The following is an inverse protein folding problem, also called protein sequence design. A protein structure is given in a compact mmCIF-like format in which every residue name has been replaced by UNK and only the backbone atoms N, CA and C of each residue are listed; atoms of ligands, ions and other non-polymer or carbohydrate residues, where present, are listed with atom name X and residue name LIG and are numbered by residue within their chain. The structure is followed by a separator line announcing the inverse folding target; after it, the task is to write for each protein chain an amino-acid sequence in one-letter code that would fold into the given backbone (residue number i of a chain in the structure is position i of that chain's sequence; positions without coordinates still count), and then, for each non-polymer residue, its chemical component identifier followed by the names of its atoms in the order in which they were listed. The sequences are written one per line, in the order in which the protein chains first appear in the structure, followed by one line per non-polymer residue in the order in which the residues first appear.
data_IF_535700002132
#
_entry.id   IF_535700002132
#
_cell.length_a   1.000
_cell.length_b   1.000
_cell.length_c   1.000
_cell.angle_alpha   90.00
_cell.angle_beta   90.00
_cell.angle_gamma   90.00
#
_symmetry.space_group_name_H-M   'P 1'
#
loop_
_entity.id
_entity.type
_entity.pdbx_description
1 polymer ?
#
# COMPACT_ATOMS: atom_id res chain seq x y z
N UNK A 1 -42.05 -32.64 -10.41
CA UNK A 1 -41.65 -32.48 -8.47
C UNK A 1 -40.62 -33.41 -8.72
N UNK A 2 -39.14 -32.74 -8.40
CA UNK A 2 -38.43 -33.21 -7.73
C UNK A 2 -37.94 -31.32 -7.21
N UNK A 3 -38.12 -31.25 -5.56
CA UNK A 3 -37.69 -30.13 -4.88
C UNK A 3 -36.34 -30.54 -4.38
N UNK A 4 -34.96 -29.93 -5.00
CA UNK A 4 -33.63 -30.60 -3.73
C UNK A 4 -33.91 -29.10 -2.93
N UNK A 5 -33.71 -29.14 -1.46
CA UNK A 5 -34.25 -28.51 -0.68
C UNK A 5 -32.76 -27.50 -0.41
N UNK A 6 -32.70 -26.07 -0.06
CA UNK A 6 -32.06 -24.54 0.38
C UNK A 6 -31.30 -26.07 1.47
N UNK A 7 -29.79 -25.97 1.32
CA UNK A 7 -29.22 -25.77 3.06
C UNK A 7 -27.31 -25.97 1.79
N UNK A 8 -26.76 -24.83 2.48
CA UNK A 8 -24.89 -24.81 2.14
C UNK A 8 -24.81 -23.44 1.11
N UNK A 9 -24.92 -22.68 1.62
CA UNK A 9 -24.00 -21.25 1.26
C UNK A 9 -23.95 -21.06 2.44
N UNK A 10 -22.85 -21.04 3.14
CA UNK A 10 -22.25 -20.32 4.47
C UNK A 10 -21.04 -20.88 4.07
N UNK A 11 -19.95 -20.31 3.72
CA UNK A 11 -18.64 -20.10 3.95
C UNK A 11 -18.01 -19.52 2.85
N UNK A 12 -17.84 -18.19 2.86
CA UNK A 12 -16.97 -17.26 2.26
C UNK A 12 -16.08 -16.49 3.21
N UNK A 13 -15.28 -17.10 3.83
CA UNK A 13 -14.12 -16.70 5.14
C UNK A 13 -13.31 -16.94 4.11
N UNK A 14 -12.33 -15.87 3.78
CA UNK A 14 -11.14 -15.19 3.66
C UNK A 14 -9.96 -15.63 3.43
N UNK A 15 -9.85 -15.58 1.53
CA UNK A 15 -8.34 -15.46 0.95
C UNK A 15 -7.85 -14.09 0.53
N UNK A 16 -7.36 -13.41 1.94
CA UNK A 16 -5.94 -12.64 2.12
C UNK A 16 -5.07 -13.57 1.67
N UNK A 17 -4.43 -13.22 0.22
CA UNK A 17 -3.25 -13.49 0.25
C UNK A 17 -2.34 -13.19 1.76
N UNK A 18 -1.86 -13.94 2.68
CA UNK A 18 -0.82 -13.48 3.76
C UNK A 18 0.10 -13.18 3.62
N UNK A 19 1.37 -12.25 3.92
CA UNK A 19 1.97 -11.37 3.74
C UNK A 19 2.63 -12.03 4.75
N UNK A 20 3.48 -13.23 5.06
CA UNK A 20 4.11 -13.91 6.62
C UNK A 20 5.45 -12.70 5.55
N UNK A 21 5.89 -11.67 6.21
CA UNK A 21 6.81 -11.71 6.53
C UNK A 21 7.58 -12.09 7.71
N UNK A 22 8.72 -13.26 7.22
CA UNK A 22 9.38 -13.57 8.28
C UNK A 22 9.35 -12.86 9.19
N UNK A 23 8.83 -12.77 10.86
CA UNK A 23 9.60 -12.27 12.15
C UNK A 23 10.41 -13.04 12.55
N UNK A 24 11.78 -12.62 12.51
CA UNK A 24 12.74 -13.62 13.40
C UNK A 24 12.62 -13.85 14.53
N UNK A 25 12.55 -14.28 15.89
CA UNK A 25 12.34 -14.19 17.02
C UNK A 25 13.85 -15.22 17.58
N UNK A 26 14.77 -14.36 18.21
CA UNK A 26 15.65 -14.84 19.06
C UNK A 26 15.61 -14.51 20.68
N UNK A 27 16.43 -15.30 21.35
CA UNK A 27 16.42 -15.07 22.36
C UNK A 27 18.47 -14.89 22.73
N UNK A 28 18.51 -13.06 23.90
CA UNK A 28 19.42 -12.72 23.71
C UNK A 28 20.29 -14.03 25.08
N UNK A 29 21.33 -13.31 25.37
CA UNK A 29 22.22 -14.22 26.13
C UNK A 29 21.76 -13.82 27.57
N UNK A 30 20.77 -12.99 27.69
CA UNK A 30 20.02 -12.71 29.24
C UNK A 30 18.67 -13.42 29.46
N UNK A 31 18.20 -14.14 28.55
CA UNK A 31 17.02 -14.44 28.31
C UNK A 31 15.74 -13.83 27.81
N UNK A 32 15.76 -12.57 27.16
CA UNK A 32 14.71 -12.11 27.03
C UNK A 32 14.27 -12.38 25.50
N UNK A 33 13.15 -11.97 25.22
CA UNK A 33 12.99 -12.78 22.84
C UNK A 33 13.18 -11.38 22.80
N UNK A 34 13.48 -11.13 21.62
CA UNK A 34 12.92 -9.90 20.64
C UNK A 34 12.41 -10.61 19.27
N UNK A 35 11.77 -10.23 18.47
CA UNK A 35 11.64 -9.84 17.09
C UNK A 35 11.75 -9.05 16.12
N UNK A 36 12.66 -9.37 15.02
CA UNK A 36 12.78 -8.64 13.73
C UNK A 36 12.29 -8.51 12.43
N UNK A 37 12.82 -7.57 11.39
CA UNK A 37 11.76 -8.24 10.08
C UNK A 37 13.16 -8.26 9.13
N UNK A 38 14.18 -7.88 9.68
CA UNK A 38 15.58 -7.63 9.14
C UNK A 38 16.21 -9.19 8.95
N UNK A 39 16.60 -10.08 7.34
CA UNK A 39 17.70 -11.19 7.84
C UNK A 39 19.05 -10.89 8.12
N UNK A 40 19.28 -12.32 9.18
CA UNK A 40 20.70 -12.24 10.09
C UNK A 40 21.56 -12.93 9.18
N UNK A 41 21.75 -12.38 7.94
CA UNK A 41 23.11 -12.64 7.24
C UNK A 41 24.01 -11.88 7.31
N UNK A 42 24.77 -12.06 7.98
CA UNK A 42 26.51 -11.42 7.84
C UNK A 42 26.64 -11.19 8.99
N UNK A 43 27.52 -12.11 9.75
CA UNK A 43 28.41 -11.40 10.26
C UNK A 43 28.90 -10.20 11.59
N UNK A 44 27.80 -9.13 11.56
CA UNK A 44 27.49 -8.05 12.37
C UNK A 44 26.99 -7.99 13.83
N UNK A 45 26.64 -9.00 13.88
CA UNK A 45 26.25 -9.44 15.39
C UNK A 45 27.13 -10.08 16.69
N UNK A 46 28.58 -9.26 16.13
CA UNK A 46 29.38 -9.07 17.30
C UNK A 46 29.71 -7.46 17.28
N UNK A 47 29.18 -6.70 17.21
CA UNK A 47 29.50 -5.24 17.38
C UNK A 47 28.99 -4.28 18.38
N UNK A 48 28.16 -4.96 18.71
CA UNK A 48 27.28 -3.87 20.15
C UNK A 48 27.33 -4.41 21.53
N UNK A 49 28.41 -4.84 21.41
CA UNK A 49 28.97 -5.43 22.89
C UNK A 49 30.46 -3.94 23.63
N UNK A 50 29.67 -2.79 23.71
CA UNK A 50 30.01 -1.89 24.75
C UNK A 50 29.26 -0.89 25.13
N UNK A 51 28.97 -0.02 25.93
CA UNK A 51 29.08 -0.06 27.40
C UNK A 51 28.23 0.34 28.06
N UNK A 52 27.21 0.24 29.37
CA UNK A 52 26.45 0.91 30.53
C UNK A 52 27.60 1.97 30.65
N UNK A 53 26.90 3.10 30.18
CA UNK A 53 26.84 4.49 30.71
C UNK A 53 25.85 4.78 31.94
N UNK A 54 26.16 4.71 33.58
CA UNK A 54 25.61 4.85 34.39
C UNK A 54 25.31 6.32 34.37
N UNK A 55 23.82 6.90 34.30
CA UNK A 55 23.75 7.91 34.53
C UNK A 55 22.10 8.13 35.94
N UNK A 56 22.90 8.21 36.75
CA UNK A 56 21.96 8.59 38.30
C UNK A 56 20.60 9.27 38.12
N UNK A 57 19.88 8.61 38.03
CA UNK A 57 18.30 9.21 38.24
C UNK A 57 18.38 10.07 39.39
N UNK A 58 17.95 11.73 39.91
CA UNK A 58 18.18 12.52 40.28
C UNK A 58 16.88 12.20 41.22
N UNK A 59 16.47 11.60 42.24
CA UNK A 59 15.88 11.77 43.55
C UNK A 59 15.32 13.09 43.81
N UNK A 60 14.23 13.41 43.93
CA UNK A 60 13.47 14.44 44.68
C UNK A 60 13.19 15.52 44.05
N UNK A 61 12.25 16.54 43.71
CA UNK A 61 11.56 17.48 44.47
C UNK A 61 9.98 17.41 44.33
N UNK A 62 9.48 17.30 44.94
CA UNK A 62 8.05 17.58 45.36
C UNK A 62 7.65 18.98 45.18
N UNK A 63 6.98 19.17 43.82
CA UNK A 63 6.32 20.57 44.22
C UNK A 63 4.75 20.05 43.70
N UNK A 64 3.88 20.49 44.86
CA UNK A 64 2.25 20.38 44.15
C UNK A 64 1.60 21.04 43.57
N UNK A 65 1.90 20.31 42.35
CA UNK A 65 1.10 20.96 40.98
C UNK A 65 0.31 19.86 39.84
N UNK A 66 -0.89 19.04 41.27
CA UNK A 66 -0.78 17.53 40.09
C UNK A 66 -1.94 17.50 39.89
N UNK A 67 -3.14 19.26 39.59
CA UNK A 67 -3.93 18.82 38.90
C UNK A 67 -4.21 19.56 37.17
N UNK A 68 -3.10 19.87 37.07
CA UNK A 68 -2.17 20.65 35.87
C UNK A 68 -1.86 20.01 34.62
N UNK A 69 -0.71 19.16 35.11
CA UNK A 69 -0.14 17.93 34.84
C UNK A 69 -0.60 16.84 34.39
N UNK A 70 -1.49 16.23 34.62
CA UNK A 70 -2.64 15.52 33.87
C UNK A 70 -3.17 15.49 32.65
N UNK A 71 -4.04 17.31 32.37
CA UNK A 71 -4.46 17.41 31.40
C UNK A 71 -3.66 17.39 30.34
N UNK A 72 -2.26 17.83 30.41
CA UNK A 72 -1.17 18.32 29.55
C UNK A 72 -0.34 17.17 29.00
N UNK A 73 -0.12 15.67 30.33
CA UNK A 73 -0.21 14.62 29.56
C UNK A 73 -1.23 14.19 28.80
N UNK A 74 -2.34 14.10 28.68
CA UNK A 74 -3.74 13.62 28.50
C UNK A 74 -3.31 14.21 26.41
N UNK A 75 -3.32 15.53 26.53
CA UNK A 75 -3.25 16.49 25.57
C UNK A 75 -2.28 15.67 24.20
N UNK A 76 -1.27 15.55 25.21
CA UNK A 76 -0.14 15.18 24.55
C UNK A 76 0.07 13.81 24.24
N UNK A 77 -0.57 12.68 24.58
CA UNK A 77 -0.89 11.33 24.49
C UNK A 77 -1.99 11.41 23.23
N UNK A 78 -2.95 12.50 23.35
CA UNK A 78 -4.01 12.21 22.05
C UNK A 78 -3.51 12.91 20.46
N UNK A 79 -2.57 13.55 20.71
CA UNK A 79 -1.38 14.51 19.62
C UNK A 79 -0.49 13.22 19.05
N UNK A 80 0.44 12.75 19.77
CA UNK A 80 1.16 11.68 19.58
C UNK A 80 0.58 10.48 19.07
N UNK A 81 -0.55 10.09 19.27
CA UNK A 81 -1.25 9.06 18.68
C UNK A 81 -2.02 9.20 17.40
N UNK A 82 -2.80 10.56 17.57
CA UNK A 82 -3.20 10.69 16.01
C UNK A 82 -1.62 11.24 14.83
N UNK A 83 -0.92 10.98 15.35
CA UNK A 83 0.30 11.45 14.35
C UNK A 83 0.88 10.36 14.16
N UNK A 84 1.05 9.17 15.17
CA UNK A 84 1.33 7.88 14.47
C UNK A 84 0.30 7.59 13.79
N UNK A 85 -0.80 7.52 13.99
CA UNK A 85 -2.39 6.65 13.06
C UNK A 85 -1.91 7.56 11.63
N UNK A 86 -2.10 8.80 11.79
CA UNK A 86 -1.40 9.60 10.37
C UNK A 86 -0.68 9.38 9.63
N UNK A 87 0.44 8.87 10.34
CA UNK A 87 1.45 8.28 9.54
C UNK A 87 1.23 6.89 8.66
N UNK A 88 0.64 6.03 9.49
CA UNK A 88 0.47 4.81 9.36
C UNK A 88 -0.68 4.76 8.36
N UNK A 89 -1.62 5.75 8.18
CA UNK A 89 -2.42 5.51 6.87
C UNK A 89 -1.88 6.01 5.91
N UNK A 90 -1.05 7.81 5.93
CA UNK A 90 -0.46 7.86 4.60
C UNK A 90 0.77 6.71 3.81
N UNK A 91 1.34 5.60 5.24
CA UNK A 91 2.12 5.00 4.53
C UNK A 91 1.58 3.69 3.60
N UNK A 92 -0.06 3.65 4.10
CA UNK A 92 -1.03 2.35 3.52
C UNK A 92 -1.16 3.03 1.80
N UNK A 93 -1.48 4.54 1.85
CA UNK A 93 -2.00 4.97 0.79
C UNK A 93 -0.28 4.76 -0.18
N UNK A 94 0.47 5.16 0.24
CA UNK A 94 1.57 5.29 -0.46
C UNK A 94 1.90 3.44 -1.00
N UNK A 95 1.79 2.69 -0.12
CA UNK A 95 2.02 1.23 -0.20
C UNK A 95 0.81 1.24 -1.62
N UNK A 96 -0.24 1.43 -1.64
CA UNK A 96 -1.54 1.29 -2.76
C UNK A 96 -1.24 2.09 -3.75
N UNK A 97 -0.44 3.39 -3.87
CA UNK A 97 -0.01 3.69 -5.00
C UNK A 97 0.67 3.16 -5.62
N UNK A 98 1.87 3.09 -4.86
CA UNK A 98 3.03 2.02 -5.83
C UNK A 98 2.08 0.57 -6.45
N UNK A 99 1.53 0.04 -5.80
CA UNK A 99 0.94 -1.31 -5.53
C UNK A 99 -0.01 -0.88 -7.48
N UNK A 100 -0.82 -0.29 -7.50
CA UNK A 100 -1.42 0.28 -8.22
C UNK A 100 -0.86 0.54 -9.44
N UNK A 101 0.26 1.39 -9.18
CA UNK A 101 1.68 2.32 -10.78
C UNK A 101 2.00 0.72 -11.27
N UNK A 102 2.69 -0.05 -10.74
CA UNK A 102 2.98 -1.09 -11.08
C UNK A 102 2.06 -2.28 -11.98
N UNK A 103 1.12 -2.52 -10.83
CA UNK A 103 -0.34 -3.07 -11.88
C UNK A 103 -0.70 -2.47 -13.32
N UNK A 104 -1.15 -1.00 -13.67
CA UNK A 104 -1.23 -0.16 -14.55
C UNK A 104 0.20 -0.13 -15.27
N UNK A 105 1.13 -0.74 -15.42
CA UNK A 105 2.49 -0.94 -16.16
C UNK A 105 2.23 -1.84 -16.74
N UNK A 106 2.13 -2.80 -16.01
CA UNK A 106 1.29 -4.29 -16.42
C UNK A 106 0.91 -4.54 -17.65
N UNK A 107 -0.57 -3.99 -16.99
CA UNK A 107 -1.87 -3.66 -18.09
C UNK A 107 -1.56 -3.48 -19.74
N UNK A 108 -0.63 -1.91 -19.04
CA UNK A 108 -0.20 -1.30 -20.16
C UNK A 108 1.10 -2.16 -21.26
N UNK A 109 2.20 -2.78 -20.49
CA UNK A 109 2.78 -3.89 -21.17
C UNK A 109 1.82 -5.00 -21.73
N UNK A 110 1.24 -6.07 -21.33
CA UNK A 110 0.16 -6.48 -22.35
C UNK A 110 -0.64 -6.28 -23.50
N UNK A 111 -1.17 -5.01 -23.34
CA UNK A 111 -2.31 -4.84 -24.10
C UNK A 111 -1.27 -3.78 -25.58
N UNK A 112 -0.22 -3.37 -25.10
CA UNK A 112 1.24 -3.29 -25.92
C UNK A 112 1.43 -4.24 -26.72
N UNK A 113 1.35 -5.57 -25.90
CA UNK A 113 1.90 -6.73 -26.78
C UNK A 113 1.23 -7.36 -28.00
N UNK A 114 -0.79 -7.07 -27.31
CA UNK A 114 -2.07 -7.97 -28.00
C UNK A 114 -2.21 -6.87 -29.00
N UNK A 115 -1.95 -5.58 -28.77
CA UNK A 115 -1.74 -4.73 -29.91
C UNK A 115 -0.79 -5.10 -31.19
N UNK A 116 0.32 -5.50 -31.01
CA UNK A 116 1.44 -5.52 -31.79
C UNK A 116 1.06 -6.95 -32.17
N UNK A 117 0.78 -7.83 -31.64
CA UNK A 117 0.60 -9.23 -32.56
C UNK A 117 -0.41 -8.72 -33.34
N UNK A 118 -1.82 -8.52 -32.65
CA UNK A 118 -2.69 -7.62 -33.83
C UNK A 118 -2.47 -7.18 -35.32
N UNK A 119 -1.51 -5.94 -35.07
CA UNK A 119 -0.40 -5.62 -35.87
C UNK A 119 -0.47 -6.38 -36.92
N UNK A 120 0.35 -7.70 -36.88
CA UNK A 120 1.81 -9.07 -37.29
C UNK A 120 0.29 -9.98 -37.81
N UNK A 121 -0.56 -10.11 -37.10
CA UNK A 121 -1.68 -10.76 -37.58
C UNK A 121 -2.60 -10.36 -38.82
N UNK A 122 -2.85 -8.95 -38.83
CA UNK A 122 -3.34 -7.91 -40.61
C UNK A 122 -2.24 -8.12 -41.30
N UNK A 123 -0.99 -8.21 -41.30
CA UNK A 123 0.31 -8.02 -42.24
C UNK A 123 0.12 -9.23 -43.12
N UNK A 124 -0.08 -9.94 -42.28
CA UNK A 124 0.15 -11.85 -42.55
C UNK A 124 -0.99 -12.33 -43.48
N UNK A 125 -1.92 -11.62 -43.28
CA UNK A 125 -3.11 -12.08 -43.86
C UNK A 125 -3.36 -11.48 -44.89
N UNK A 126 -2.84 -12.43 -46.23
CA UNK A 126 -3.76 -12.99 -47.80
C UNK A 126 -4.95 -12.10 -47.46
N UNK A 127 -6.28 -12.55 -47.39
CA UNK A 127 -7.17 -12.45 -47.31
C UNK A 127 -7.84 -10.56 -47.03
N UNK A 128 -6.75 -10.28 -46.44
CA UNK A 128 -6.73 -8.59 -46.41
C UNK A 128 -6.34 -7.59 -47.12
N UNK A 129 -5.30 -7.88 -48.07
CA UNK A 129 -4.89 -7.18 -49.16
C UNK A 129 -3.67 -6.26 -48.75
N UNK A 130 -3.10 -6.48 -47.43
CA UNK A 130 -1.54 -5.96 -47.04
C UNK A 130 -2.51 -4.41 -46.55
N UNK A 131 -3.49 -4.53 -46.13
CA UNK A 131 -4.12 -3.03 -45.82
C UNK A 131 -2.70 -2.97 -43.83
N UNK A 132 -2.22 -1.46 -44.08
CA UNK A 132 -1.38 -1.54 -43.25
C UNK A 132 -2.30 -1.08 -41.90
N UNK A 133 -2.52 -1.71 -40.67
CA UNK A 133 -2.54 -0.98 -39.57
C UNK A 133 -4.24 -0.40 -39.13
N UNK A 134 -4.85 -0.24 -38.04
CA UNK A 134 -5.72 -0.72 -37.71
C UNK A 134 -6.61 1.26 -38.23
N UNK A 135 -5.73 2.15 -38.53
CA UNK A 135 -5.83 3.56 -38.75
C UNK A 135 -7.48 3.61 -39.81
N UNK A 136 -8.01 2.65 -39.63
CA UNK A 136 -8.89 2.55 -41.30
C UNK A 136 -9.89 1.19 -40.83
N UNK A 137 -10.28 1.18 -39.72
CA UNK A 137 -11.37 -0.02 -39.51
C UNK A 137 -12.64 1.12 -39.40
N UNK A 138 -13.44 0.78 -40.29
CA UNK A 138 -14.87 0.92 -40.72
C UNK A 138 -15.08 1.58 -39.54
N UNK A 139 -15.97 2.97 -38.95
CA UNK A 139 -16.04 3.91 -38.48
C UNK A 139 -17.21 2.64 -37.34
N UNK A 140 -17.17 2.44 -36.20
CA UNK A 140 -17.51 1.48 -35.12
C UNK A 140 -17.55 -0.04 -35.16
N UNK A 141 -16.39 -0.61 -35.62
CA UNK A 141 -15.79 -2.06 -35.53
C UNK A 141 -14.93 -1.69 -34.81
N UNK A 142 -14.93 -2.50 -33.47
CA UNK A 142 -14.05 -2.60 -31.97
C UNK A 142 -13.08 -3.98 -32.98
N UNK A 143 -12.02 -4.01 -33.48
CA UNK A 143 -10.93 -5.18 -33.72
C UNK A 143 -10.41 -5.72 -32.20
N UNK A 144 -10.84 -4.82 -31.42
CA UNK A 144 -10.34 -5.66 -30.30
C UNK A 144 -10.38 -7.17 -30.30
N UNK A 145 -9.32 -7.70 -29.00
CA UNK A 145 -9.89 -9.52 -28.70
C UNK A 145 -11.00 -8.72 -27.00
N UNK A 146 -11.84 -9.80 -26.87
CA UNK A 146 -12.47 -9.56 -25.47
C UNK A 146 -11.40 -9.60 -24.82
N UNK A 147 -10.46 -10.28 -24.85
CA UNK A 147 -9.40 -10.25 -23.50
C UNK A 147 -8.57 -8.09 -23.67
N UNK A 148 -8.27 -7.69 -24.84
CA UNK A 148 -7.72 -6.29 -25.09
C UNK A 148 -9.25 -5.64 -24.38
N UNK A 149 -10.27 -5.93 -24.41
CA UNK A 149 -11.27 -5.26 -23.66
C UNK A 149 -11.45 -4.86 -22.46
N UNK A 150 -11.83 -6.34 -21.69
CA UNK A 150 -11.25 -6.04 -20.42
C UNK A 150 -9.94 -5.59 -19.46
N UNK A 151 -8.79 -5.99 -20.40
CA UNK A 151 -7.87 -5.15 -19.90
C UNK A 151 -8.02 -4.16 -19.98
N UNK A 152 -8.60 -3.18 -20.64
CA UNK A 152 -8.66 -1.78 -21.09
C UNK A 152 -9.67 -1.13 -19.50
N UNK A 153 -10.37 -1.72 -19.29
CA UNK A 153 -11.68 -1.75 -18.84
C UNK A 153 -10.96 -1.66 -17.29
N UNK A 154 -9.96 -2.71 -16.87
CA UNK A 154 -9.64 -2.91 -15.74
C UNK A 154 -8.15 -1.82 -15.45
N UNK A 155 -7.41 -1.17 -16.12
CA UNK A 155 -6.88 0.06 -16.51
C UNK A 155 -7.76 1.22 -16.03
N UNK A 156 -8.86 1.13 -16.86
CA UNK A 156 -9.45 2.75 -16.54
C UNK A 156 -10.07 2.66 -15.27
N UNK A 157 -10.24 1.26 -14.71
CA UNK A 157 -10.60 1.50 -13.21
C UNK A 157 -9.62 1.24 -12.39
N UNK A 158 -8.18 1.19 -12.35
CA UNK A 158 -7.18 0.95 -11.61
C UNK A 158 -6.97 2.81 -11.79
N UNK A 159 -6.94 3.45 -12.60
CA UNK A 159 -6.40 4.55 -12.66
C UNK A 159 -7.54 5.92 -11.87
N UNK A 160 -8.67 5.41 -12.18
CA UNK A 160 -9.98 5.77 -11.30
C UNK A 160 -9.43 5.26 -9.39
N UNK A 161 -9.27 4.53 -9.70
CA UNK A 161 -8.83 4.20 -7.85
C UNK A 161 -7.27 5.07 -7.94
N UNK A 162 -6.85 4.82 -8.50
CA UNK A 162 -5.30 5.58 -8.12
C UNK A 162 -5.26 7.05 -7.81
N UNK A 163 -6.76 7.99 -8.70
CA UNK A 163 -6.78 9.37 -8.36
C UNK A 163 -7.92 9.52 -6.97
N UNK A 164 -8.35 8.35 -7.12
CA UNK A 164 -9.25 8.25 -5.37
C UNK A 164 -7.99 7.98 -4.19
N UNK A 165 -7.45 7.08 -4.29
CA UNK A 165 -5.94 7.03 -3.39
C UNK A 165 -5.15 8.60 -3.28
N UNK A 166 -5.00 8.91 -4.30
CA UNK A 166 -4.30 10.34 -4.32
C UNK A 166 -5.68 11.55 -3.40
N UNK A 167 -6.82 11.44 -3.74
CA UNK A 167 -7.73 12.20 -3.30
C UNK A 167 -8.04 12.06 -1.65
N UNK A 168 -8.06 10.69 -1.28
CA UNK A 168 -8.25 10.10 0.13
C UNK A 168 -6.41 10.79 1.01
N UNK A 169 -5.44 10.76 0.36
CA UNK A 169 -3.92 11.46 0.75
C UNK A 169 -4.46 12.78 0.93
N UNK A 170 -5.02 13.66 0.19
CA UNK A 170 -5.00 14.95 0.32
C UNK A 170 -5.78 15.30 1.04
N UNK A 171 -6.91 14.49 1.42
CA UNK A 171 -8.14 14.60 2.59
C UNK A 171 -7.34 13.95 3.81
N UNK A 172 -6.59 13.55 3.99
CA UNK A 172 -5.61 13.20 5.13
C UNK A 172 -4.88 14.35 5.42
N UNK A 173 -4.07 14.84 4.43
CA UNK A 173 -3.12 15.99 4.92
C UNK A 173 -3.85 17.24 5.29
N UNK A 174 -5.46 17.36 4.73
CA UNK A 174 -6.17 18.63 5.09
C UNK A 174 -6.76 18.10 6.77
N UNK A 175 -7.09 16.97 6.70
CA UNK A 175 -7.07 16.73 8.40
C UNK A 175 -5.81 16.92 9.70
N UNK A 176 -4.47 16.56 9.30
CA UNK A 176 -3.42 16.96 9.96
C UNK A 176 -3.22 18.37 9.36
N UNK A 177 -3.47 19.06 8.86
CA UNK A 177 -3.47 20.34 8.80
C UNK A 177 -4.67 21.11 9.72
N UNK A 178 -5.33 20.78 9.95
CA UNK A 178 -6.58 21.30 10.28
C UNK A 178 -6.44 21.48 11.93
N UNK A 179 -5.80 19.89 12.44
CA UNK A 179 -5.56 19.93 13.85
C UNK A 179 -4.22 20.18 14.45
N UNK A 180 -3.23 20.56 13.44
CA UNK A 180 -2.09 21.33 13.98
C UNK A 180 -2.11 22.74 13.60
N UNK A 181 -2.85 23.68 13.09
CA UNK A 181 -2.88 24.38 12.17
C UNK A 181 -2.07 25.16 11.20
N UNK A 182 -0.81 24.01 11.01
CA UNK A 182 -0.34 24.14 9.66
C UNK A 182 0.10 22.48 9.16
N UNK A 183 1.22 22.49 8.17
CA UNK A 183 1.54 21.30 8.16
C UNK A 183 2.85 20.76 8.90
N UNK A 184 2.70 19.89 9.76
CA UNK A 184 3.59 19.33 10.95
C UNK A 184 5.36 19.12 9.76
N UNK A 185 6.09 18.91 10.82
CA UNK A 185 7.64 18.94 10.23
C UNK A 185 7.69 17.10 9.74
N UNK A 186 7.42 16.52 10.51
CA UNK A 186 7.05 14.73 10.28
C UNK A 186 6.34 14.76 8.84
N UNK A 187 5.45 15.66 8.89
CA UNK A 187 4.95 15.36 7.49
C UNK A 187 5.13 14.64 6.55
N UNK A 188 5.22 14.34 5.56
CA UNK A 188 6.00 13.74 4.07
C UNK A 188 4.42 13.70 3.02
N UNK A 189 4.95 14.57 1.96
CA UNK A 189 3.93 14.08 0.67
C UNK A 189 3.86 12.71 0.09
N UNK A 190 3.19 12.47 0.03
CA UNK A 190 3.07 11.21 -1.32
C UNK A 190 3.99 11.28 -2.24
N UNK A 191 4.63 10.46 -3.05
CA UNK A 191 5.75 10.60 -4.34
C UNK A 191 4.91 9.66 -5.44
#
# INVERSE_FOLDING_TARGET
MRMIGPWTLALLALSAPGWSSDIYRWTDGAGNVHYSNMDAEGNDAAAVAHEPAAEEAPADLTDNTTDDAADRTAAGGDSDTFSATASLRRSALERDLRATARRLHEIDARLSTLARARGQHAQGSAATGGVAAPTAAPEGIDLRSEEERTLATEREQLAQHADQVRNDAAKLREEVTARFGATPPWWIDLR
#
